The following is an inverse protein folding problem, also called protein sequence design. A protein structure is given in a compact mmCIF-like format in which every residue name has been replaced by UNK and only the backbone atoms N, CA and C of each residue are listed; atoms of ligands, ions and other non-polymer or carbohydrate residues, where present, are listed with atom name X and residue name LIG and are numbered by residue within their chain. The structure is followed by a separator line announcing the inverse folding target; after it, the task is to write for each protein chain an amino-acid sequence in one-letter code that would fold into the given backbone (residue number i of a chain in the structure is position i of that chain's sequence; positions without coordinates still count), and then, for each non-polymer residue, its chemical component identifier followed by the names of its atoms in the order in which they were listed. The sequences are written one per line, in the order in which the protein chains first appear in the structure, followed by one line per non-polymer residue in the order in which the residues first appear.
data_IF_834227664769
#
_entry.id   IF_834227664769
#
_cell.length_a   1.000
_cell.length_b   1.000
_cell.length_c   1.000
_cell.angle_alpha   90.00
_cell.angle_beta   90.00
_cell.angle_gamma   90.00
#
_symmetry.space_group_name_H-M   'P 1'
#
loop_
_entity.id
_entity.type
_entity.pdbx_description
1 polymer ?
#
# COMPACT_ATOMS: atom_id res chain seq x y z
N UNK A 1 -18.88 -27.98 24.08
CA UNK A 1 -17.63 -27.56 22.84
C UNK A 1 -18.45 -26.61 22.08
N UNK A 2 -18.03 -25.32 22.77
CA UNK A 2 -18.55 -24.01 21.99
C UNK A 2 -17.50 -24.04 20.32
N UNK A 3 -18.54 -24.47 19.59
CA UNK A 3 -18.25 -24.35 18.05
C UNK A 3 -18.11 -22.77 17.77
N UNK A 4 -16.55 -22.35 17.20
CA UNK A 4 -16.19 -20.63 16.94
C UNK A 4 -16.64 -20.99 15.79
N UNK A 5 -17.81 -20.07 15.99
CA UNK A 5 -18.75 -19.66 14.25
C UNK A 5 -17.37 -18.49 13.66
N UNK A 6 -16.77 -19.26 12.68
CA UNK A 6 -15.89 -17.96 11.97
C UNK A 6 -16.69 -17.03 11.57
N UNK A 7 -16.32 -15.67 12.21
CA UNK A 7 -16.81 -14.75 11.33
C UNK A 7 -16.52 -14.74 9.92
N UNK A 8 -17.73 -14.80 8.47
CA UNK A 8 -17.35 -14.31 7.52
C UNK A 8 -16.24 -13.30 7.18
N UNK A 9 -15.16 -13.51 6.23
CA UNK A 9 -13.94 -12.71 5.96
C UNK A 9 -15.48 -11.89 5.14
N UNK A 10 -15.43 -10.49 5.18
CA UNK A 10 -16.24 -9.13 4.44
C UNK A 10 -14.60 -8.80 3.47
N UNK A 11 -15.23 -9.30 2.50
CA UNK A 11 -14.53 -9.01 1.30
C UNK A 11 -14.43 -7.05 1.31
N UNK A 12 -13.29 -6.76 1.08
CA UNK A 12 -13.63 -5.46 0.69
C UNK A 12 -12.52 -5.10 -0.60
N UNK A 13 -13.12 -4.70 -1.44
CA UNK A 13 -13.19 -3.93 -2.73
C UNK A 13 -11.89 -2.76 -3.09
N UNK A 14 -10.90 -2.71 -2.96
CA UNK A 14 -9.93 -1.31 -3.51
C UNK A 14 -9.89 -1.44 -4.34
N UNK A 15 -9.92 -0.01 -5.08
CA UNK A 15 -9.99 0.32 -6.28
C UNK A 15 -9.26 1.38 -6.70
N UNK A 16 -8.21 1.21 -7.54
CA UNK A 16 -7.14 2.33 -7.64
C UNK A 16 -7.65 3.11 -8.60
N UNK A 17 -7.79 4.38 -8.42
CA UNK A 17 -8.52 5.72 -9.23
C UNK A 17 -7.08 6.73 -9.01
N UNK A 18 -7.17 7.17 -10.84
CA UNK A 18 -6.11 8.42 -10.91
C UNK A 18 -7.09 9.85 -11.40
N UNK A 19 -8.01 9.74 -11.65
CA UNK A 19 -9.15 10.48 -11.75
C UNK A 19 -10.61 10.96 -11.32
N UNK A 20 -11.29 12.15 -10.93
CA UNK A 20 -12.43 12.23 -10.59
C UNK A 20 -13.39 11.42 -11.05
N UNK A 21 -13.47 11.19 -12.69
CA UNK A 21 -14.42 9.76 -13.14
C UNK A 21 -14.48 8.81 -12.98
N UNK A 22 -12.80 8.69 -12.59
CA UNK A 22 -12.92 7.04 -12.12
C UNK A 22 -13.18 6.82 -10.71
N UNK A 23 -13.37 7.61 -9.59
CA UNK A 23 -13.87 7.60 -8.78
C UNK A 23 -15.14 7.94 -8.02
N UNK A 24 -15.61 8.31 -8.96
CA UNK A 24 -17.25 8.38 -9.62
C UNK A 24 -18.22 6.91 -9.84
N UNK A 25 -17.42 6.62 -11.03
CA UNK A 25 -17.38 5.46 -11.51
C UNK A 25 -17.13 4.25 -10.43
N UNK A 26 -16.32 4.17 -9.94
CA UNK A 26 -15.76 3.07 -8.52
C UNK A 26 -16.56 3.46 -7.42
N UNK A 27 -17.05 4.43 -6.78
CA UNK A 27 -18.23 4.72 -6.11
C UNK A 27 -19.23 4.17 -6.23
N UNK A 28 -20.02 4.41 -7.36
CA UNK A 28 -21.24 4.34 -7.90
C UNK A 28 -21.20 2.88 -7.93
N UNK A 29 -20.89 2.02 -8.45
CA UNK A 29 -20.40 0.38 -8.20
C UNK A 29 -20.13 -0.42 -6.79
N UNK A 30 -19.98 0.29 -6.30
CA UNK A 30 -19.89 -0.43 -4.88
C UNK A 30 -18.33 -0.67 -4.51
N UNK A 31 -17.77 0.24 -5.01
CA UNK A 31 -16.11 0.26 -4.15
C UNK A 31 -16.30 0.11 -2.70
N UNK A 32 -15.46 -0.68 -1.81
CA UNK A 32 -15.40 0.01 -0.39
C UNK A 32 -14.60 0.80 0.03
N UNK A 33 -13.52 1.13 -1.12
CA UNK A 33 -11.91 1.64 -1.10
C UNK A 33 -11.43 2.19 -2.12
N UNK A 34 -11.11 3.28 -2.36
CA UNK A 34 -10.44 3.88 -3.18
C UNK A 34 -8.89 3.96 -2.96
N UNK A 35 -8.19 3.24 -3.52
CA UNK A 35 -6.53 3.71 -3.82
C UNK A 35 -6.13 5.11 -4.66
N UNK A 36 -5.86 6.41 -4.33
CA UNK A 36 -5.60 7.58 -4.92
C UNK A 36 -4.45 7.86 -5.47
N UNK A 37 -4.24 7.75 -6.66
CA UNK A 37 -2.54 8.13 -7.45
C UNK A 37 -2.60 9.23 -8.39
N UNK A 38 -1.79 9.31 -8.95
CA UNK A 38 -1.29 10.29 -10.18
C UNK A 38 -0.44 9.32 -11.15
N UNK A 39 -0.01 10.37 -11.79
CA UNK A 39 1.30 9.24 -12.51
C UNK A 39 1.10 7.70 -13.11
N UNK A 40 0.14 7.09 -13.41
CA UNK A 40 -0.16 5.80 -13.25
C UNK A 40 0.87 4.62 -14.48
N UNK A 41 1.72 6.01 -15.38
CA UNK A 41 2.45 5.38 -16.38
C UNK A 41 4.04 5.07 -15.34
N UNK A 42 3.66 5.46 -14.25
CA UNK A 42 4.90 5.47 -13.36
C UNK A 42 4.97 4.03 -12.16
N UNK A 43 3.72 3.60 -12.43
CA UNK A 43 3.14 2.62 -11.50
C UNK A 43 2.41 3.30 -9.78
N UNK A 44 2.12 4.67 -10.42
CA UNK A 44 0.89 5.35 -9.24
C UNK A 44 2.41 6.54 -8.47
N UNK A 45 2.19 7.54 -8.55
CA UNK A 45 2.65 8.50 -7.71
C UNK A 45 1.61 9.07 -6.81
N UNK A 46 2.40 10.19 -6.01
CA UNK A 46 1.36 10.78 -4.55
C UNK A 46 0.50 11.97 -6.14
N UNK A 47 -0.69 12.19 -5.92
CA UNK A 47 -1.19 12.73 -6.66
C UNK A 47 -1.57 14.46 -5.68
N UNK A 48 -2.03 15.52 -6.81
CA UNK A 48 -2.39 16.75 -6.07
C UNK A 48 -3.26 17.16 -5.35
N UNK A 49 -3.29 17.85 -4.18
CA UNK A 49 -3.99 18.30 -3.27
C UNK A 49 -5.35 18.59 -3.46
N UNK A 50 -5.83 19.13 -4.95
CA UNK A 50 -6.77 19.37 -5.19
C UNK A 50 -7.61 17.97 -5.04
N UNK A 51 -6.69 17.28 -6.01
CA UNK A 51 -7.38 15.99 -6.23
C UNK A 51 -7.77 14.73 -5.50
N UNK A 52 -7.03 14.96 -4.40
CA UNK A 52 -7.15 14.47 -3.09
C UNK A 52 -8.53 14.86 -2.36
N UNK A 53 -8.86 16.14 -2.40
CA UNK A 53 -9.97 16.91 -1.35
C UNK A 53 -11.26 16.74 -2.56
N UNK A 54 -11.19 16.51 -3.53
CA UNK A 54 -12.49 16.31 -4.63
C UNK A 54 -12.88 14.93 -4.45
N UNK A 55 -11.72 14.26 -3.98
CA UNK A 55 -11.93 12.47 -4.44
C UNK A 55 -12.51 12.28 -2.79
N UNK A 56 -11.89 12.86 -1.59
CA UNK A 56 -12.39 13.10 -0.07
C UNK A 56 -14.44 13.39 -0.20
N UNK A 57 -14.70 14.23 -0.91
CA UNK A 57 -15.55 15.17 -1.26
C UNK A 57 -16.50 13.70 -1.80
N UNK A 58 -16.32 13.15 -2.88
CA UNK A 58 -17.31 12.24 -3.46
C UNK A 58 -17.14 11.07 -3.09
N UNK A 59 -16.06 10.89 -2.09
CA UNK A 59 -16.59 9.06 -1.51
C UNK A 59 -17.39 9.15 -0.33
N UNK A 60 -17.09 10.39 0.49
CA UNK A 60 -18.26 10.73 1.32
C UNK A 60 -19.82 10.13 0.82
N UNK A 61 -20.16 10.49 0.03
CA UNK A 61 -21.33 10.59 -0.99
C UNK A 61 -21.64 9.14 -0.57
N UNK A 62 -20.58 8.08 -0.53
CA UNK A 62 -21.17 6.61 -0.66
C UNK A 62 -20.46 5.86 0.16
N UNK A 63 -19.84 6.86 1.24
CA UNK A 63 -19.59 6.48 2.42
C UNK A 63 -18.59 5.00 2.22
N UNK A 64 -17.41 5.45 1.17
CA UNK A 64 -16.06 4.42 0.77
C UNK A 64 -14.82 5.36 1.81
N UNK A 65 -13.93 4.66 1.70
CA UNK A 65 -12.22 5.29 2.57
C UNK A 65 -11.97 5.36 1.52
N UNK A 66 -10.83 6.32 1.93
CA UNK A 66 -10.19 7.03 0.49
C UNK A 66 -8.38 6.94 1.21
N UNK A 67 -7.91 6.09 1.12
CA UNK A 67 -6.14 6.19 0.80
C UNK A 67 -5.35 6.59 -0.22
N UNK A 68 -4.30 7.18 0.19
CA UNK A 68 -3.81 7.84 -0.86
C UNK A 68 -2.33 7.28 -1.01
N UNK A 69 -1.64 7.32 -2.11
CA UNK A 69 -0.39 7.22 -2.28
C UNK A 69 0.91 8.15 -1.81
N UNK A 70 1.55 7.72 -1.24
CA UNK A 70 2.95 8.99 -1.20
C UNK A 70 4.01 8.00 -1.43
N UNK A 71 4.41 8.87 -2.73
CA UNK A 71 5.69 8.15 -3.82
C UNK A 71 6.15 9.49 -4.11
N UNK A 72 7.01 9.94 -4.13
CA UNK A 72 7.44 11.29 -4.50
C UNK A 72 8.49 11.11 -6.69
N UNK A 73 8.68 9.42 -6.49
CA UNK A 73 8.98 9.57 -7.96
C UNK A 73 8.65 8.34 -8.61
N UNK A 74 8.59 7.76 -9.79
CA UNK A 74 8.78 6.54 -10.65
C UNK A 74 9.55 6.00 -10.23
N UNK A 75 10.09 4.67 -10.76
CA UNK A 75 11.81 3.73 -10.79
C UNK A 75 11.42 2.84 -9.70
N UNK A 76 12.84 3.07 -9.05
CA UNK A 76 13.00 2.16 -7.32
C UNK A 76 12.54 2.50 -6.63
N UNK A 77 12.19 1.65 -5.84
CA UNK A 77 11.89 2.14 -3.93
C UNK A 77 12.99 2.08 -3.53
N UNK A 78 14.16 2.63 -4.02
CA UNK A 78 15.23 3.12 -2.71
C UNK A 78 15.54 4.43 -2.96
N UNK A 79 15.07 5.22 -1.65
CA UNK A 79 14.47 6.53 -1.31
C UNK A 79 16.30 6.82 -0.96
N UNK A 80 16.42 8.47 -1.24
CA UNK A 80 17.69 9.17 -0.10
C UNK A 80 16.70 9.65 1.02
N UNK A 81 17.81 10.00 1.74
CA UNK A 81 16.93 10.91 3.28
C UNK A 81 16.01 11.85 2.89
N UNK A 82 16.90 12.70 1.59
CA UNK A 82 16.01 13.76 1.35
C UNK A 82 14.73 13.79 0.79
N UNK A 83 14.40 12.05 -0.08
CA UNK A 83 13.16 11.88 -0.51
C UNK A 83 12.72 11.31 0.54
N UNK A 84 13.05 10.57 1.58
CA UNK A 84 11.86 10.56 2.39
C UNK A 84 11.69 11.39 3.34
N UNK A 85 12.41 12.75 3.47
CA UNK A 85 12.51 13.64 4.70
C UNK A 85 11.10 14.58 3.59
N UNK A 86 10.85 14.97 1.69
CA UNK A 86 10.17 15.45 1.34
C UNK A 86 8.60 14.89 1.57
N UNK A 87 8.58 13.46 1.67
CA UNK A 87 7.38 12.65 1.08
C UNK A 87 6.86 13.03 3.23
N UNK A 88 7.71 13.05 4.01
CA UNK A 88 7.38 13.38 5.39
C UNK A 88 6.78 14.88 5.40
N UNK A 89 7.26 15.43 4.77
CA UNK A 89 6.98 16.93 4.74
C UNK A 89 5.53 17.11 4.01
N UNK A 90 4.62 16.12 3.00
CA UNK A 90 3.63 16.07 2.40
C UNK A 90 2.72 15.54 3.47
N UNK A 91 3.02 14.44 4.39
CA UNK A 91 2.35 13.94 5.63
C UNK A 91 2.28 14.95 6.11
N UNK A 92 2.58 15.61 6.57
CA UNK A 92 2.78 16.97 7.42
C UNK A 92 2.18 17.81 7.50
N UNK A 93 1.71 17.96 6.04
CA UNK A 93 0.95 18.92 5.15
C UNK A 93 -0.31 18.24 5.05
N UNK A 94 -0.29 17.28 4.59
CA UNK A 94 -1.92 16.54 4.88
C UNK A 94 -2.94 16.63 6.09
N UNK A 95 -2.23 16.71 7.28
CA UNK A 95 -2.39 16.50 8.59
C UNK A 95 -3.29 17.48 8.80
N UNK A 96 -2.83 18.81 8.37
CA UNK A 96 -3.58 19.88 8.86
C UNK A 96 -4.75 20.68 8.17
N UNK A 97 -4.98 19.65 6.55
CA UNK A 97 -6.34 19.93 5.76
C UNK A 97 -6.94 19.11 5.43
N UNK A 98 -6.02 17.91 5.28
CA UNK A 98 -7.07 16.25 4.74
C UNK A 98 -7.66 15.50 5.73
N UNK A 99 -8.86 15.16 5.54
CA UNK A 99 -9.69 14.22 6.95
C UNK A 99 -9.03 12.57 5.20
N UNK A 100 -8.00 11.58 5.73
CA UNK A 100 -7.81 10.09 5.33
C UNK A 100 -7.78 9.14 5.40
N UNK A 101 -8.27 8.23 4.92
CA UNK A 101 -8.55 6.63 5.99
C UNK A 101 -7.41 5.83 6.03
N UNK A 102 -6.09 6.30 4.99
CA UNK A 102 -5.08 5.78 5.03
C UNK A 102 -4.03 6.90 4.13
N UNK A 103 -2.75 5.88 3.99
CA UNK A 103 -1.83 6.02 2.86
C UNK A 103 -1.36 5.44 2.32
N UNK A 104 -0.87 5.02 1.43
CA UNK A 104 0.19 4.17 0.66
C UNK A 104 1.44 4.27 0.39
N UNK A 105 2.50 3.60 1.09
CA UNK A 105 3.59 3.61 0.76
C UNK A 105 5.15 2.47 1.01
N UNK A 106 5.86 2.20 0.27
CA UNK A 106 6.65 1.22 0.63
C UNK A 106 8.28 1.81 0.34
N UNK A 107 9.05 1.50 0.94
CA UNK A 107 10.82 1.37 0.82
C UNK A 107 11.44 0.29 0.66
N UNK A 108 12.57 -0.02 -0.21
CA UNK A 108 12.95 -1.13 0.09
C UNK A 108 14.63 -0.59 0.27
N UNK A 109 15.49 -1.73 0.97
CA UNK A 109 16.93 -1.51 1.35
C UNK A 109 17.56 -1.53 -0.09
N UNK A 110 18.57 -0.78 0.22
CA UNK A 110 19.69 -0.23 -1.01
C UNK A 110 19.96 -1.70 -2.14
N UNK A 111 20.10 -2.85 -1.80
CA UNK A 111 19.98 -4.30 -2.21
C UNK A 111 18.96 -4.86 -3.17
N UNK A 112 17.60 -4.13 -2.43
CA UNK A 112 16.44 -4.72 -2.78
C UNK A 112 15.88 -6.26 -2.15
N UNK A 113 16.79 -6.40 -0.92
CA UNK A 113 16.54 -7.60 -0.11
C UNK A 113 15.62 -7.53 1.02
N UNK A 114 14.97 -6.13 1.38
CA UNK A 114 14.15 -6.50 2.34
C UNK A 114 13.69 -4.99 2.35
N UNK A 115 12.35 -4.39 3.15
CA UNK A 115 11.88 -3.04 3.47
C UNK A 115 12.87 -2.10 3.78
N UNK A 116 13.12 -0.81 3.55
CA UNK A 116 14.19 0.07 4.18
C UNK A 116 12.79 0.15 5.88
N UNK A 117 13.50 -0.31 7.09
CA UNK A 117 12.59 -0.37 8.35
C UNK A 117 12.63 0.66 8.88
N UNK A 118 13.57 1.60 8.38
CA UNK A 118 13.67 2.88 9.11
C UNK A 118 12.89 3.96 8.58
N UNK A 119 12.81 3.75 7.33
CA UNK A 119 12.12 4.50 6.19
C UNK A 119 10.56 4.67 6.18
N UNK A 120 10.57 2.98 6.83
CA UNK A 120 8.92 2.86 6.81
C UNK A 120 8.18 2.97 7.81
N UNK A 121 9.06 2.83 9.17
CA UNK A 121 8.44 3.10 10.16
C UNK A 121 8.37 4.69 11.06
N UNK A 122 9.42 5.29 10.56
CA UNK A 122 9.29 7.38 9.77
C UNK A 122 7.85 7.47 9.19
N UNK A 123 7.58 6.84 8.67
CA UNK A 123 6.37 7.01 7.35
C UNK A 123 4.90 6.29 8.37
N UNK A 124 5.07 5.40 9.28
CA UNK A 124 4.30 4.93 9.69
C UNK A 124 4.16 5.97 11.09
N UNK A 125 5.00 6.51 11.42
CA UNK A 125 4.52 7.10 12.85
C UNK A 125 4.58 8.59 12.62
N UNK A 126 4.95 9.23 11.29
CA UNK A 126 4.19 10.62 10.82
C UNK A 126 3.00 10.10 9.72
N UNK A 127 2.41 9.36 9.78
CA UNK A 127 0.96 9.34 9.04
C UNK A 127 -0.16 9.03 10.65
N UNK A 128 0.49 8.29 11.42
CA UNK A 128 -0.73 8.11 12.65
C UNK A 128 -1.50 9.62 12.99
N UNK A 129 -3.08 9.29 13.08
CA UNK A 129 -3.31 8.05 13.26
C UNK A 129 -3.70 7.21 11.62
N UNK A 130 -3.27 7.78 10.82
CA UNK A 130 -4.06 7.02 9.26
C UNK A 130 -3.05 5.76 9.09
N UNK A 131 -3.53 4.40 8.71
CA UNK A 131 -2.93 3.32 8.64
C UNK A 131 -2.19 3.43 7.39
N UNK A 132 -0.83 2.87 7.49
CA UNK A 132 -0.07 2.20 6.51
C UNK A 132 -0.68 0.90 5.43
N UNK A 133 -0.50 1.48 4.34
CA UNK A 133 -0.84 -0.17 3.55
C UNK A 133 1.09 -0.02 2.58
N UNK A 134 1.63 -1.35 2.38
CA UNK A 134 2.84 -1.23 2.44
C UNK A 134 2.53 -1.66 0.84
N UNK A 135 2.87 -0.49 -0.42
CA UNK A 135 2.75 -1.48 -1.88
C UNK A 135 3.22 -2.24 -2.54
N UNK A 136 2.94 -2.16 -3.64
CA UNK A 136 3.78 -3.35 -4.38
C UNK A 136 5.35 -3.74 -4.29
N UNK A 137 5.93 -2.55 -3.66
CA UNK A 137 7.57 -2.94 -3.69
C UNK A 137 7.98 -4.11 -3.35
N UNK A 138 7.10 -4.35 -2.33
CA UNK A 138 7.37 -6.04 -1.68
C UNK A 138 7.56 -7.02 -2.33
N UNK A 139 7.10 -6.75 -4.25
CA UNK A 139 7.37 -7.69 -5.15
C UNK A 139 8.51 -7.62 -6.11
N UNK A 140 8.71 -6.60 -5.51
CA UNK A 140 10.50 -5.97 -6.20
C UNK A 140 11.31 -6.53 -5.56
N UNK A 141 11.48 -7.70 -4.04
CA UNK A 141 11.85 -8.08 -3.27
C UNK A 141 13.05 -9.12 -3.88
N UNK A 142 14.21 -9.24 -3.71
CA UNK A 142 15.00 -10.21 -4.24
C UNK A 142 15.63 -11.15 -3.63
N UNK A 143 15.15 -12.41 -3.95
CA UNK A 143 15.24 -13.67 -2.73
C UNK A 143 16.68 -13.72 -2.70
N UNK A 144 17.41 -13.23 -1.76
CA UNK A 144 19.36 -13.55 -1.44
C UNK A 144 19.17 -15.33 -1.62
N UNK A 145 20.02 -15.77 -3.13
CA UNK A 145 19.70 -17.31 -3.07
C UNK A 145 18.45 -17.99 -4.03
N UNK A 146 19.02 -17.64 -5.46
CA UNK A 146 18.15 -18.07 -6.33
C UNK A 146 18.01 -19.71 -6.58
N UNK A 147 17.11 -20.38 -5.90
CA UNK A 147 16.57 -21.42 -6.28
C UNK A 147 14.96 -21.38 -6.06
N UNK A 148 14.27 -20.70 -6.62
CA UNK A 148 12.74 -20.37 -6.35
C UNK A 148 11.58 -20.98 -5.84
N UNK A 149 11.61 -22.69 -5.45
CA UNK A 149 10.88 -23.10 -5.70
C UNK A 149 9.71 -22.74 -4.63
N UNK A 150 8.07 -23.03 -4.18
CA UNK A 150 7.08 -22.14 -3.55
C UNK A 150 7.44 -22.00 -2.22
N UNK A 151 7.81 -22.63 -1.51
CA UNK A 151 8.16 -22.94 -0.07
C UNK A 151 9.05 -21.72 0.22
N UNK A 152 10.08 -21.82 -0.41
CA UNK A 152 11.19 -20.29 0.01
C UNK A 152 10.67 -19.50 -0.73
N UNK A 153 9.63 -18.75 -1.42
CA UNK A 153 8.83 -17.79 -1.95
C UNK A 153 8.08 -17.33 -0.52
N UNK A 154 7.27 -18.22 -0.39
CA UNK A 154 5.97 -18.01 0.90
C UNK A 154 7.26 -18.35 2.26
N UNK A 155 7.81 -18.64 2.74
CA UNK A 155 8.87 -18.09 3.38
C UNK A 155 9.90 -16.70 3.83
N UNK A 156 9.84 -16.33 2.43
CA UNK A 156 10.52 -14.61 2.00
C UNK A 156 9.67 -13.34 2.47
N UNK A 157 8.58 -14.44 1.56
CA UNK A 157 6.96 -13.41 1.79
C UNK A 157 6.80 -13.37 3.13
N UNK A 158 6.25 -13.85 3.78
CA UNK A 158 6.10 -13.77 5.43
C UNK A 158 7.12 -13.03 5.95
N UNK A 159 8.60 -13.70 6.20
CA UNK A 159 9.41 -12.51 6.53
C UNK A 159 9.47 -11.05 6.62
N UNK A 160 8.94 -10.76 5.67
CA UNK A 160 8.62 -9.57 4.83
C UNK A 160 7.73 -8.77 5.46
N UNK A 161 6.47 -9.67 5.47
CA UNK A 161 5.19 -9.12 6.48
C UNK A 161 5.47 -8.84 8.03
N UNK A 162 6.06 -10.22 8.38
CA UNK A 162 6.35 -9.61 10.01
C UNK A 162 7.10 -8.48 10.09
N UNK A 163 8.36 -8.19 9.08
CA UNK A 163 9.06 -7.22 9.78
C UNK A 163 8.08 -6.00 9.27
N UNK A 164 7.40 -5.98 8.23
CA UNK A 164 6.34 -4.34 7.90
C UNK A 164 4.97 -4.47 9.42
N UNK A 165 4.99 -5.58 9.75
CA UNK A 165 3.73 -5.40 10.84
C UNK A 165 4.80 -5.21 12.12
N UNK A 166 5.89 -5.49 12.37
CA UNK A 166 6.84 -4.70 13.41
C UNK A 166 6.71 -3.05 13.38
N UNK A 167 6.79 -2.77 11.67
CA UNK A 167 6.88 -1.78 11.72
C UNK A 167 5.64 -0.46 12.00
N UNK A 168 4.49 -1.45 11.97
CA UNK A 168 3.38 -0.99 12.15
C UNK A 168 2.43 -0.78 11.00
N UNK A 169 3.14 -1.58 9.74
CA UNK A 169 2.04 -1.26 8.60
C UNK A 169 0.93 -2.26 8.49
N UNK A 170 -0.51 -1.62 8.56
CA UNK A 170 -1.65 -2.14 8.55
C UNK A 170 -1.66 -3.05 7.40
N UNK A 171 -1.77 -2.87 6.51
CA UNK A 171 -1.81 -3.76 5.05
C UNK A 171 -0.53 -3.80 4.08
N UNK A 172 -0.54 -5.04 3.86
CA UNK A 172 0.34 -4.96 1.88
C UNK A 172 -0.19 -5.51 1.06
N UNK A 173 -0.20 -4.74 -0.27
CA UNK A 173 -0.25 -4.93 -1.67
C UNK A 173 0.42 -5.75 -2.16
N UNK A 174 0.30 -7.13 -2.56
CA UNK A 174 1.47 -7.81 -3.16
C UNK A 174 0.94 -8.53 -3.96
N UNK A 175 1.53 -9.45 -5.10
CA UNK A 175 1.27 -9.99 -6.16
C UNK A 175 1.68 -11.44 -5.76
N UNK A 176 2.66 -11.87 -4.44
CA UNK A 176 2.79 -12.65 -3.74
C UNK A 176 4.26 -13.01 -4.21
N UNK A 177 5.29 -11.98 -4.39
CA UNK A 177 6.45 -12.21 -4.66
C UNK A 177 6.38 -12.40 -6.42
N UNK A 178 5.85 -12.17 -7.13
CA UNK A 178 5.75 -12.74 -9.12
C UNK A 178 5.18 -11.50 -9.70
N UNK A 179 5.17 -11.53 -11.01
CA UNK A 179 4.31 -10.56 -11.53
C UNK A 179 3.18 -10.52 -11.54
N UNK A 180 2.46 -11.43 -11.52
CA UNK A 180 1.29 -11.20 -11.11
C UNK A 180 0.37 -11.90 -9.83
N UNK A 181 -0.25 -11.34 -9.59
CA UNK A 181 -1.37 -12.08 -8.53
C UNK A 181 -1.55 -13.43 -8.75
N UNK A 182 -1.94 -14.07 -9.98
CA UNK A 182 -2.61 -15.36 -10.71
C UNK A 182 -0.83 -16.62 -10.53
N UNK A 183 0.03 -15.68 -11.10
CA UNK A 183 1.59 -15.99 -10.75
C UNK A 183 1.65 -16.82 -9.24
N UNK A 184 1.28 -15.95 -8.42
CA UNK A 184 1.62 -15.42 -6.58
C UNK A 184 0.41 -16.51 -6.13
N UNK A 185 -0.13 -16.82 -7.21
CA UNK A 185 -1.37 -17.39 -6.38
C UNK A 185 -1.06 -18.06 -4.57
N UNK A 186 -0.10 -19.37 -4.98
CA UNK A 186 0.22 -19.99 -4.03
C UNK A 186 0.60 -19.23 -2.81
N UNK A 187 1.47 -18.36 -2.87
CA UNK A 187 1.69 -17.27 -2.35
C UNK A 187 0.96 -16.67 -0.98
N UNK A 188 0.35 -16.12 -2.24
CA UNK A 188 -0.89 -15.11 -1.14
C UNK A 188 -1.96 -16.53 -0.50
N UNK A 189 -2.21 -17.53 -0.86
CA UNK A 189 -2.92 -18.35 -0.23
C UNK A 189 -2.82 -19.14 1.03
N UNK A 190 -1.44 -18.88 1.39
CA UNK A 190 -0.66 -19.21 2.35
C UNK A 190 0.24 -18.06 3.41
N UNK A 191 0.10 -17.02 2.76
CA UNK A 191 0.28 -15.44 3.48
C UNK A 191 -1.13 -14.70 4.05
N UNK A 192 -2.56 -15.07 3.79
CA UNK A 192 -3.57 -14.20 4.28
C UNK A 192 -4.22 -15.17 5.18
#
# INVERSE_FOLDING_TARGET
MSSLIATPLVETYEICCSSLAEVQVACSNGADRIELCSGMEFDGLTPSDELIKDTIKICSEYNVEVVVMLRCRGGDFIYSSAEIDSMLNTLRSWKKHLSLDGVVFGALSKDNTSPDVNAVSKVVECAAPWPVTFHKAIDCITAADADTTSSTATEAAMRVIDQLHHCGVRRVLTSGLHSTAEEGRDVLSDTG
#
